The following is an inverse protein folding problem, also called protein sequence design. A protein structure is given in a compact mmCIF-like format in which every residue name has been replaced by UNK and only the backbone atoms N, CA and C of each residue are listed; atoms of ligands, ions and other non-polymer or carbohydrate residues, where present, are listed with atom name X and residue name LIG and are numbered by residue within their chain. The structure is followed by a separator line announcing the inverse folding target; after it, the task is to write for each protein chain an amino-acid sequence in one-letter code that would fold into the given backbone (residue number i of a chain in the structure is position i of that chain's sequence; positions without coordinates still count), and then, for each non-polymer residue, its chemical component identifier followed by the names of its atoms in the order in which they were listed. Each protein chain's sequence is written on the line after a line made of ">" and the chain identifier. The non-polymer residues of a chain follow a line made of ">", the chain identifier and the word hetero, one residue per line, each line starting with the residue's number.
data_IF_465261186476
#
_entry.id   IF_465261186476
#
_cell.length_a   1.000
_cell.length_b   1.000
_cell.length_c   1.000
_cell.angle_alpha   90.00
_cell.angle_beta   90.00
_cell.angle_gamma   90.00
#
_symmetry.space_group_name_H-M   'P 1'
#
loop_
_entity.id
_entity.type
_entity.pdbx_description
1 polymer ?
#
# COMPACT_ATOMS: atom_id res chain seq x y z
N UNK A 1 3.66 -13.93 14.61
CA UNK A 1 3.17 -13.43 13.39
C UNK A 1 3.03 -11.68 13.90
N UNK A 2 4.10 -10.64 13.45
CA UNK A 2 3.50 -9.52 13.95
C UNK A 2 2.24 -9.18 13.55
N UNK A 3 1.42 -8.56 14.21
CA UNK A 3 0.50 -7.45 13.55
C UNK A 3 0.73 -6.36 13.61
N UNK A 4 0.15 -5.17 13.25
CA UNK A 4 0.02 -3.72 13.32
C UNK A 4 -1.08 -3.20 14.07
N UNK A 5 -1.04 -2.74 14.76
CA UNK A 5 -1.60 -2.08 16.02
C UNK A 5 -1.90 -0.31 15.54
N UNK A 6 -2.46 -0.31 14.15
CA UNK A 6 -2.81 0.68 13.62
C UNK A 6 -3.92 1.54 13.49
N UNK A 7 -3.67 3.09 13.08
CA UNK A 7 -5.21 3.77 12.63
C UNK A 7 -4.41 4.26 11.48
N UNK A 8 -5.34 4.89 10.68
CA UNK A 8 -5.31 5.51 9.34
C UNK A 8 -4.96 6.99 9.92
N UNK A 9 -3.59 7.43 9.01
CA UNK A 9 -3.10 8.17 9.33
C UNK A 9 -3.86 9.18 7.64
N UNK A 10 -4.65 9.93 7.77
CA UNK A 10 -5.55 10.75 6.83
C UNK A 10 -4.84 11.52 5.89
N UNK A 11 -4.04 12.14 6.49
CA UNK A 11 -2.92 13.49 6.05
C UNK A 11 -2.05 13.14 4.56
N UNK A 12 -2.06 11.37 4.89
CA UNK A 12 -1.42 10.41 3.78
C UNK A 12 -2.33 10.39 2.66
N UNK A 13 -3.35 9.96 2.82
CA UNK A 13 -4.43 9.82 2.07
C UNK A 13 -4.56 10.40 0.98
N UNK A 14 -4.78 9.90 -0.29
CA UNK A 14 -4.93 10.05 -1.87
C UNK A 14 -5.87 9.31 -2.25
N UNK A 15 -6.71 9.96 -2.97
CA UNK A 15 -8.06 9.66 -3.89
C UNK A 15 -8.16 9.87 -5.31
N UNK A 16 -7.95 9.38 -5.72
CA UNK A 16 -8.14 9.57 -7.06
C UNK A 16 -9.45 8.49 -8.26
N UNK A 17 -10.16 9.42 -8.64
CA UNK A 17 -11.64 8.93 -9.30
C UNK A 17 -11.26 8.83 -11.08
N UNK A 18 -11.72 8.01 -11.63
CA UNK A 18 -11.24 7.96 -12.78
C UNK A 18 -12.56 7.08 -13.56
N UNK A 19 -13.10 7.35 -14.89
CA UNK A 19 -13.89 6.39 -15.67
C UNK A 19 -14.46 5.58 -14.48
N UNK A 20 -14.98 5.90 -13.41
CA UNK A 20 -16.63 5.55 -12.47
C UNK A 20 -15.59 4.35 -11.75
N UNK A 21 -14.27 4.60 -11.65
CA UNK A 21 -13.48 3.45 -11.03
C UNK A 21 -13.28 4.94 -9.85
N UNK A 22 -13.17 4.70 -8.38
CA UNK A 22 -12.29 5.45 -7.21
C UNK A 22 -11.26 4.29 -6.34
N UNK A 23 -10.28 5.19 -6.43
CA UNK A 23 -9.46 4.45 -5.48
C UNK A 23 -8.71 5.21 -5.15
N UNK A 24 -9.22 4.69 -3.30
CA UNK A 24 -8.22 5.58 -2.09
C UNK A 24 -6.89 4.63 -1.31
N UNK A 25 -5.84 5.42 -1.55
CA UNK A 25 -4.48 4.58 -0.52
C UNK A 25 -4.87 5.61 0.32
N UNK A 26 -4.62 4.81 1.79
CA UNK A 26 -4.03 5.18 2.70
C UNK A 26 -3.06 4.35 3.40
N UNK A 27 -2.42 5.14 4.68
CA UNK A 27 -1.20 4.63 5.32
C UNK A 27 -1.90 4.05 6.71
N UNK A 28 -1.97 2.78 7.22
CA UNK A 28 -1.83 2.81 8.50
C UNK A 28 -0.81 2.89 9.15
N UNK A 29 -0.61 3.56 10.20
CA UNK A 29 0.57 3.52 11.19
C UNK A 29 0.28 3.23 12.90
N UNK A 30 1.27 2.88 13.18
CA UNK A 30 1.19 2.11 14.43
C UNK A 30 2.35 1.31 15.08
N UNK A 31 1.93 1.17 16.14
CA UNK A 31 2.36 0.02 16.89
C UNK A 31 2.79 -1.37 16.32
N UNK A 32 4.13 -1.84 16.21
CA UNK A 32 4.25 -3.59 16.02
C UNK A 32 3.66 -4.38 17.10
N UNK A 33 2.56 -5.04 17.15
CA UNK A 33 1.98 -6.51 18.09
C UNK A 33 2.48 -7.25 17.89
N UNK A 34 2.79 -8.48 18.67
CA UNK A 34 3.30 -9.49 18.93
C UNK A 34 4.53 -9.74 18.64
N UNK A 35 5.29 -11.47 18.77
CA UNK A 35 6.67 -11.41 18.73
C UNK A 35 7.35 -11.33 17.52
N UNK A 36 8.41 -10.76 16.80
CA UNK A 36 8.88 -11.69 16.26
C UNK A 36 10.24 -11.80 16.72
N UNK A 37 10.62 -13.04 16.26
CA UNK A 37 11.78 -14.21 17.23
C UNK A 37 13.65 -13.61 16.56
N UNK A 38 12.96 -12.81 15.50
CA UNK A 38 14.19 -12.26 14.26
C UNK A 38 14.43 -10.73 14.80
N UNK A 39 13.85 -10.28 15.07
CA UNK A 39 13.59 -8.25 16.11
C UNK A 39 14.62 -8.38 16.96
N UNK A 40 15.22 -7.21 16.61
CA UNK A 40 16.55 -6.77 17.93
C UNK A 40 15.78 -6.06 18.59
N UNK A 41 16.01 -6.04 20.26
CA UNK A 41 15.69 -5.29 20.98
C UNK A 41 15.47 -3.84 20.76
N UNK A 42 14.23 -2.94 20.61
CA UNK A 42 14.50 -1.92 20.81
C UNK A 42 14.23 -1.21 18.81
N UNK A 43 13.85 -2.31 18.08
CA UNK A 43 13.55 -2.56 16.83
C UNK A 43 11.81 -2.27 16.30
N UNK A 44 11.22 -2.21 17.44
CA UNK A 44 9.47 -2.00 17.78
C UNK A 44 9.65 -0.45 17.72
N UNK A 45 9.46 0.17 16.35
CA UNK A 45 9.78 1.55 16.20
C UNK A 45 8.32 1.84 15.34
N UNK A 46 7.65 2.94 15.57
CA UNK A 46 6.43 3.04 14.23
C UNK A 46 6.20 2.60 13.11
N UNK A 47 5.93 1.55 12.97
CA UNK A 47 5.65 1.06 11.91
C UNK A 47 4.64 1.25 10.72
N UNK A 48 4.13 1.04 9.61
CA UNK A 48 3.48 1.37 8.66
C UNK A 48 3.06 1.00 7.62
N UNK A 49 1.81 0.86 7.27
CA UNK A 49 1.31 -0.39 6.03
C UNK A 49 0.71 0.36 5.05
N UNK A 50 0.62 0.42 3.93
CA UNK A 50 0.20 1.68 2.66
C UNK A 50 -1.25 0.42 2.00
N UNK A 51 -2.22 0.51 2.19
CA UNK A 51 -3.49 -0.19 1.57
C UNK A 51 -4.24 0.80 0.34
N UNK A 52 -4.47 0.10 -0.17
CA UNK A 52 -5.45 0.50 -1.64
C UNK A 52 -6.71 -0.18 -1.23
N UNK A 53 -7.91 0.34 -1.12
CA UNK A 53 -9.10 0.31 -1.77
C UNK A 53 -9.68 0.73 -2.65
N UNK A 54 -10.72 -0.13 -3.61
CA UNK A 54 -11.56 0.58 -4.53
C UNK A 54 -13.18 0.44 -4.74
N UNK A 55 -13.87 1.27 -5.21
CA UNK A 55 -15.00 1.23 -5.55
C UNK A 55 -15.50 0.97 -6.43
N UNK A 56 -15.97 0.22 -7.12
CA UNK A 56 -16.26 0.26 -9.28
C UNK A 56 -17.24 -0.79 -8.45
N UNK A 57 -18.46 0.15 -9.94
CA UNK A 57 -19.49 -0.49 -9.85
C UNK A 57 -20.60 -0.38 -8.65
N UNK A 58 -20.15 -0.15 -7.71
CA UNK A 58 -21.32 0.34 -6.50
C UNK A 58 -20.37 -0.72 -5.77
N UNK A 59 -19.58 -1.33 -5.47
CA UNK A 59 -19.00 -2.76 -4.90
C UNK A 59 -17.35 -2.09 -4.63
N UNK A 60 -17.39 -1.98 -2.88
CA UNK A 60 -15.89 -1.99 -2.40
C UNK A 60 -14.95 -3.20 -2.33
N UNK A 61 -14.10 -3.51 -2.69
CA UNK A 61 -12.92 -4.29 -2.44
C UNK A 61 -12.66 -4.11 -0.90
N UNK A 62 -12.05 -5.69 -0.04
CA UNK A 62 -11.37 -5.13 0.40
C UNK A 62 -10.06 -4.65 0.46
N UNK A 63 -9.32 -3.76 1.84
CA UNK A 63 -8.24 -3.12 1.60
C UNK A 63 -6.78 -4.35 0.92
N UNK A 64 -6.11 -4.10 0.34
CA UNK A 64 -4.67 -4.84 -0.06
C UNK A 64 -3.27 -3.84 -0.51
N UNK A 65 -2.57 -4.80 0.58
CA UNK A 65 -1.85 -3.93 0.57
C UNK A 65 -0.58 -3.67 -0.68
N UNK A 66 -0.59 -2.15 -0.65
CA UNK A 66 0.58 -1.63 -1.74
C UNK A 66 2.13 -1.73 -1.64
N UNK A 67 1.68 -1.22 -0.15
CA UNK A 67 3.39 -0.80 -0.08
C UNK A 67 3.64 -0.55 1.90
N UNK A 68 4.22 -0.43 2.51
CA UNK A 68 4.51 -0.15 3.88
C UNK A 68 6.69 0.27 4.11
N UNK A 69 6.67 0.40 5.28
CA UNK A 69 7.95 0.69 5.59
C UNK A 69 8.89 -0.92 5.05
N UNK A 70 9.66 -0.19 4.78
CA UNK A 70 10.69 -1.09 4.23
C UNK A 70 10.67 -1.79 2.97
N UNK A 71 9.19 -1.22 2.28
CA UNK A 71 8.68 -2.06 1.15
C UNK A 71 8.37 -0.66 0.11
N UNK A 72 7.66 -0.92 -0.59
CA UNK A 72 7.00 0.39 -1.62
C UNK A 72 6.78 1.39 -1.09
N UNK A 73 6.89 2.94 -1.30
CA UNK A 73 6.43 3.95 -0.74
C UNK A 73 5.74 4.38 -2.11
N UNK A 74 4.21 4.36 -2.16
CA UNK A 74 3.65 4.96 -3.68
C UNK A 74 3.76 6.70 -3.93
N UNK A 75 3.62 7.16 -4.82
CA UNK A 75 3.82 8.34 -5.15
C UNK A 75 2.56 8.71 -5.97
N UNK A 76 2.00 7.97 -6.21
CA UNK A 76 0.75 8.19 -7.48
C UNK A 76 0.09 7.22 -8.14
N UNK A 77 -0.98 7.30 -8.48
CA UNK A 77 -1.76 6.23 -9.30
C UNK A 77 -2.34 6.68 -10.63
N UNK A 78 -2.47 5.69 -11.71
CA UNK A 78 -2.93 6.00 -12.89
C UNK A 78 -4.29 4.61 -12.59
N UNK A 79 -5.63 4.99 -13.25
CA UNK A 79 -6.62 4.08 -13.80
C UNK A 79 -7.04 4.21 -15.31
N UNK A 80 -6.33 2.86 -16.17
CA UNK A 80 -6.76 2.97 -17.06
C UNK A 80 -7.27 1.51 -17.82
N UNK A 81 -8.61 1.41 -18.27
CA UNK A 81 -9.07 0.39 -18.90
C UNK A 81 -9.35 -0.61 -18.00
N UNK A 82 -10.03 -0.42 -16.63
CA UNK A 82 -10.08 -1.38 -15.47
C UNK A 82 -9.09 -1.83 -14.65
N UNK A 83 -7.55 -1.18 -14.97
CA UNK A 83 -6.61 -1.24 -14.73
C UNK A 83 -5.72 -0.45 -13.61
N UNK A 84 -5.20 -0.83 -12.90
CA UNK A 84 -4.85 0.24 -11.40
C UNK A 84 -3.19 0.17 -11.15
N UNK A 85 -2.59 1.53 -11.75
CA UNK A 85 -1.03 1.25 -11.47
C UNK A 85 -0.80 2.24 -10.70
N UNK A 86 -0.65 1.53 -9.80
CA UNK A 86 0.07 2.09 -7.85
C UNK A 86 1.82 2.44 -8.49
N UNK A 87 2.23 3.71 -8.79
CA UNK A 87 3.57 4.18 -9.37
C UNK A 87 4.59 4.24 -7.30
N UNK A 88 5.72 4.67 -7.19
CA UNK A 88 6.21 4.44 -6.19
C UNK A 88 7.76 4.24 -5.89
N UNK A 89 8.04 4.07 -5.12
CA UNK A 89 9.65 3.73 -4.93
C UNK A 89 10.06 2.59 -3.76
N UNK A 90 11.08 1.52 -4.14
CA UNK A 90 11.61 0.67 -2.71
C UNK A 90 12.36 1.11 -2.79
N UNK A 91 13.36 0.53 -1.43
CA UNK A 91 14.54 0.89 -0.95
C UNK A 91 15.49 -0.45 -2.07
N UNK A 92 16.60 0.74 -2.47
CA UNK A 92 17.94 0.41 -2.96
C UNK A 92 18.74 0.04 -1.98
N UNK A 93 20.05 -0.79 -2.00
CA UNK A 93 21.09 -1.31 -1.32
C UNK A 93 21.98 -0.29 -0.56
N UNK A 94 21.59 1.13 -1.15
CA UNK A 94 22.35 2.00 -0.01
C UNK A 94 21.04 2.87 0.00
N UNK A 95 20.40 3.01 0.12
CA UNK A 95 18.83 3.98 0.47
C UNK A 95 18.83 3.50 1.85
N UNK A 96 18.75 4.68 2.94
CA UNK A 96 18.49 4.91 3.96
C UNK A 96 16.40 4.53 4.19
N UNK A 97 16.40 4.21 5.35
CA UNK A 97 14.49 3.29 5.53
C UNK A 97 13.77 4.54 4.91
N UNK A 98 14.01 5.88 5.24
CA UNK A 98 13.15 7.15 4.68
C UNK A 98 13.49 7.27 3.59
N UNK A 99 14.21 7.17 2.37
CA UNK A 99 14.60 7.65 1.19
C UNK A 99 14.49 6.55 0.45
N UNK A 100 13.40 6.22 0.09
CA UNK A 100 13.39 4.79 -1.11
C UNK A 100 13.83 5.85 -2.59
N UNK A 101 14.64 4.64 -3.07
CA UNK A 101 15.51 5.51 -4.83
C UNK A 101 14.76 4.61 -5.54
N UNK A 102 14.64 3.51 -5.41
CA UNK A 102 13.79 2.44 -7.10
C UNK A 102 12.98 2.74 -6.84
N UNK A 103 12.71 3.21 -8.38
CA UNK A 103 11.47 3.26 -8.88
C UNK A 103 11.06 1.61 -8.95
N UNK A 104 9.25 1.43 -8.79
CA UNK A 104 8.65 0.46 -8.57
C UNK A 104 7.30 1.06 -9.20
N UNK A 105 6.29 0.00 -9.82
CA UNK A 105 5.13 0.12 -10.08
C UNK A 105 4.17 -1.34 -9.93
N UNK A 106 3.34 -0.99 -9.01
CA UNK A 106 2.46 -2.00 -8.82
C UNK A 106 1.73 -1.91 -9.51
N UNK A 107 0.79 -3.38 -10.57
CA UNK A 107 -0.27 -2.81 -11.16
C UNK A 107 -1.17 -4.09 -10.51
N UNK A 108 -2.15 -3.69 -10.78
CA UNK A 108 -3.76 -4.49 -9.98
C UNK A 108 -4.86 -4.45 -11.48
N UNK A 109 -5.76 -5.83 -11.56
CA UNK A 109 -7.02 -5.43 -12.05
C UNK A 109 -7.98 -5.93 -11.01
N UNK A 110 -9.03 -5.15 -11.37
CA UNK A 110 -10.59 -5.75 -10.57
C UNK A 110 -10.88 -6.89 -11.30
N UNK A 111 -11.47 -8.12 -10.51
CA UNK A 111 -12.03 -9.06 -11.11
C UNK A 111 -13.72 -8.54 -10.88
N UNK A 112 -14.76 -9.06 -12.04
CA UNK A 112 -15.76 -9.07 -12.14
C UNK A 112 -16.52 -9.27 -10.81
N UNK A 113 -16.19 -10.02 -9.62
CA UNK A 113 -16.56 -10.42 -8.48
C UNK A 113 -16.45 -8.99 -7.68
N UNK A 114 -15.58 -8.22 -8.06
CA UNK A 114 -14.78 -6.78 -6.97
C UNK A 114 -13.74 -6.98 -6.14
N UNK A 115 -12.76 -8.18 -6.48
CA UNK A 115 -11.79 -8.76 -5.50
C UNK A 115 -10.84 -7.79 -6.82
N UNK A 116 -9.62 -7.50 -5.94
CA UNK A 116 -8.28 -6.63 -6.29
C UNK A 116 -7.31 -8.37 -6.51
N UNK A 117 -6.56 -8.19 -7.44
CA UNK A 117 -5.68 -9.09 -7.60
C UNK A 117 -4.20 -8.42 -8.34
N UNK A 118 -3.18 -8.43 -7.82
CA UNK A 118 -2.00 -7.73 -8.09
C UNK A 118 -1.72 -8.86 -9.21
N UNK A 119 -0.84 -8.16 -9.99
CA UNK A 119 -0.36 -8.56 -11.49
C UNK A 119 1.37 -8.68 -10.82
N UNK A 120 1.36 -9.71 -10.99
CA UNK A 120 2.94 -9.63 -10.78
C UNK A 120 3.31 -9.49 -12.26
N UNK A 121 4.33 -8.43 -12.10
CA UNK A 121 5.06 -8.36 -13.51
C UNK A 121 5.67 -9.99 -14.36
#
# INVERSE_FOLDING_TARGET
>A
MIALRATEYCDARTVKTEHGITVANYTAEGACAGQDPQAQPGTCSNNWVRYMVVLANQKITPPVEVGGKGGMTDTGVRISSGTIKVKGRSLGPKDSMCCPSVPETKTFKISPSGRIHQVLP
#
